data_IF_149696869501
#
_entry.id   IF_149696869501
#
_cell.length_a   1.000
_cell.length_b   1.000
_cell.length_c   1.000
_cell.angle_alpha   90.00
_cell.angle_beta   90.00
_cell.angle_gamma   90.00
#
_symmetry.space_group_name_H-M   'P 1'
#
loop_
_entity.id
_entity.type
_entity.pdbx_description
1 polymer ?
#
# COMPACT_ATOMS: atom_id res chain seq x y z
N UNK A 1 -37.43 -24.38 -25.29
CA UNK A 1 -37.68 -23.70 -24.05
C UNK A 1 -36.49 -23.35 -23.05
N UNK A 2 -35.64 -22.60 -23.24
CA UNK A 2 -34.91 -21.91 -22.00
C UNK A 2 -34.58 -20.74 -21.60
N UNK A 3 -35.36 -20.27 -20.47
CA UNK A 3 -35.58 -19.07 -19.83
C UNK A 3 -34.00 -18.92 -19.43
N UNK A 4 -33.73 -17.69 -19.78
CA UNK A 4 -32.57 -16.94 -18.88
C UNK A 4 -33.05 -16.10 -17.86
N UNK A 5 -33.27 -16.21 -17.12
CA UNK A 5 -32.86 -15.62 -15.38
C UNK A 5 -32.15 -14.28 -15.89
N UNK A 6 -32.64 -12.87 -15.96
CA UNK A 6 -31.83 -12.07 -15.65
C UNK A 6 -31.36 -11.77 -14.08
N UNK A 7 -30.67 -11.86 -13.91
CA UNK A 7 -30.08 -11.47 -12.65
C UNK A 7 -29.79 -9.79 -12.50
N UNK A 8 -30.97 -9.40 -11.53
CA UNK A 8 -31.16 -7.59 -11.50
C UNK A 8 -30.32 -7.87 -10.89
N UNK A 9 -28.99 -6.78 -10.89
CA UNK A 9 -27.87 -6.48 -9.96
C UNK A 9 -28.29 -4.74 -9.68
N UNK A 10 -28.37 -5.40 -8.22
CA UNK A 10 -29.02 -3.94 -7.27
C UNK A 10 -27.64 -2.97 -7.41
N UNK A 11 -27.54 -1.92 -8.10
CA UNK A 11 -26.05 -0.89 -7.61
C UNK A 11 -27.10 -0.02 -6.98
N UNK A 12 -26.14 -0.40 -5.52
CA UNK A 12 -26.55 0.74 -4.91
C UNK A 12 -25.84 1.73 -5.14
N UNK A 13 -26.54 3.08 -5.69
CA UNK A 13 -25.87 3.91 -5.71
C UNK A 13 -25.62 4.89 -4.07
N UNK A 14 -24.61 4.46 -3.76
CA UNK A 14 -24.08 5.35 -2.44
C UNK A 14 -23.61 6.79 -2.78
N UNK A 15 -24.74 7.50 -3.31
CA UNK A 15 -24.55 8.76 -3.73
C UNK A 15 -24.01 9.66 -2.26
N UNK A 16 -23.12 10.36 -2.10
CA UNK A 16 -22.19 10.98 -1.16
C UNK A 16 -22.86 12.37 -1.31
N UNK A 17 -24.59 12.25 -1.32
CA UNK A 17 -25.06 13.40 -0.91
C UNK A 17 -25.09 13.28 0.39
N UNK A 18 -24.36 14.56 0.64
CA UNK A 18 -24.36 15.22 2.12
C UNK A 18 -25.65 16.22 2.48
N UNK A 19 -26.09 14.86 3.12
CA UNK A 19 -27.37 15.33 4.09
C UNK A 19 -27.48 14.74 5.90
N UNK A 20 -26.15 14.98 6.21
CA UNK A 20 -25.45 14.35 7.73
C UNK A 20 -25.08 15.57 8.33
N UNK A 21 -25.23 15.53 9.98
CA UNK A 21 -24.79 17.24 10.81
C UNK A 21 -23.52 17.05 10.41
N UNK A 22 -23.36 18.17 10.46
CA UNK A 22 -21.88 18.97 10.25
C UNK A 22 -20.85 18.43 11.21
N UNK A 23 -20.19 17.27 10.56
CA UNK A 23 -18.54 16.87 11.13
C UNK A 23 -18.02 18.50 10.25
N UNK A 24 -17.28 18.95 11.57
CA UNK A 24 -16.18 20.08 10.71
C UNK A 24 -15.35 19.33 9.52
N UNK A 25 -16.09 20.04 8.44
CA UNK A 25 -15.22 19.85 7.44
C UNK A 25 -14.28 21.41 7.47
N UNK A 26 -13.21 20.91 8.19
CA UNK A 26 -12.20 22.06 8.22
C UNK A 26 -11.23 21.27 6.91
N UNK A 27 -12.02 21.40 5.53
CA UNK A 27 -11.48 20.51 4.23
C UNK A 27 -10.26 21.36 3.69
N UNK A 28 -8.99 21.64 4.82
CA UNK A 28 -7.63 21.95 4.63
C UNK A 28 -6.78 20.92 4.50
N UNK A 29 -6.70 20.76 2.90
CA UNK A 29 -6.10 19.51 2.50
C UNK A 29 -4.39 19.67 2.37
N UNK A 30 -3.55 20.67 2.99
CA UNK A 30 -2.67 21.15 3.43
C UNK A 30 -1.83 20.43 4.01
N UNK A 31 -2.43 19.59 5.20
CA UNK A 31 -1.70 18.87 5.85
C UNK A 31 -1.25 17.00 5.00
N UNK A 32 -0.59 16.37 5.19
CA UNK A 32 -0.07 15.39 4.59
C UNK A 32 -1.50 14.16 5.38
N UNK A 33 -1.35 12.96 4.65
CA UNK A 33 -1.77 11.99 4.71
C UNK A 33 -1.55 11.65 6.58
N UNK A 34 -0.70 11.42 7.09
CA UNK A 34 0.41 10.89 8.07
C UNK A 34 -0.62 11.77 9.22
N UNK A 35 -0.29 13.56 9.38
CA UNK A 35 -0.67 14.01 10.16
C UNK A 35 -2.02 14.21 10.36
N UNK A 36 -3.19 14.16 9.00
CA UNK A 36 -4.28 14.11 9.23
C UNK A 36 -4.93 12.36 9.65
N UNK A 37 -4.04 11.14 9.33
CA UNK A 37 -4.65 10.57 10.00
C UNK A 37 -4.33 10.04 11.51
N UNK A 38 -3.54 11.02 12.34
CA UNK A 38 -3.52 11.05 13.60
C UNK A 38 -4.41 11.67 14.39
N UNK A 39 -5.23 12.95 13.54
CA UNK A 39 -6.52 13.45 14.24
C UNK A 39 -7.58 12.56 13.82
N UNK A 40 -7.11 12.01 12.77
CA UNK A 40 -8.35 10.99 12.47
C UNK A 40 -8.20 10.17 13.41
N UNK A 41 -6.84 9.35 13.78
CA UNK A 41 -7.44 8.30 14.83
C UNK A 41 -7.80 8.50 16.16
N UNK A 42 -7.23 9.81 16.92
CA UNK A 42 -7.76 10.21 18.21
C UNK A 42 -9.31 10.40 18.12
N UNK A 43 -10.12 10.62 16.90
CA UNK A 43 -11.43 11.04 16.70
C UNK A 43 -12.43 9.80 17.03
N UNK A 44 -11.60 8.72 16.14
CA UNK A 44 -12.16 7.49 16.04
C UNK A 44 -12.12 6.84 17.74
N UNK A 45 -10.79 7.11 18.15
CA UNK A 45 -10.45 6.41 19.94
C UNK A 45 -11.98 6.75 20.80
N UNK A 46 -11.97 8.23 20.39
CA UNK A 46 -12.92 9.25 21.27
C UNK A 46 -14.45 8.69 20.75
N UNK A 47 -15.07 8.01 19.86
CA UNK A 47 -16.60 7.47 19.15
C UNK A 47 -16.39 6.27 19.75
N UNK A 48 -14.99 5.37 19.53
CA UNK A 48 -14.86 3.90 20.33
C UNK A 48 -15.08 4.01 21.64
N UNK A 49 -14.70 5.04 22.50
CA UNK A 49 -14.77 5.05 23.74
C UNK A 49 -16.40 5.22 24.35
N UNK A 50 -17.17 6.42 23.45
CA UNK A 50 -18.43 6.57 23.75
C UNK A 50 -19.34 5.21 23.29
N UNK A 51 -18.69 4.38 22.71
CA UNK A 51 -19.38 3.03 22.33
C UNK A 51 -19.05 2.27 23.25
N UNK A 52 -18.49 2.22 24.16
CA UNK A 52 -17.83 0.88 25.41
C UNK A 52 -17.02 -0.08 24.61
N UNK A 53 -16.41 -0.14 23.35
CA UNK A 53 -15.95 -0.79 22.89
C UNK A 53 -14.42 -0.69 23.56
N UNK A 54 -13.71 -2.41 23.53
CA UNK A 54 -12.95 -2.26 24.27
C UNK A 54 -11.23 -2.54 23.32
N UNK A 55 -11.93 -3.71 22.54
CA UNK A 55 -10.97 -4.15 21.94
C UNK A 55 -11.19 -4.34 19.92
N UNK A 56 -10.47 -3.27 18.94
CA UNK A 56 -10.38 -3.22 17.80
C UNK A 56 -9.66 -3.61 17.01
N UNK A 57 -10.20 -3.90 15.21
CA UNK A 57 -9.06 -4.47 14.66
C UNK A 57 -9.23 -3.55 13.34
N UNK A 58 -8.36 -2.96 13.10
CA UNK A 58 -8.17 -2.52 11.77
C UNK A 58 -8.06 -3.15 10.26
N UNK A 59 -8.73 -3.36 9.63
CA UNK A 59 -9.05 -3.86 8.22
C UNK A 59 -8.48 -3.27 6.43
N UNK A 60 -8.22 -4.08 6.27
CA UNK A 60 -7.85 -3.28 4.63
C UNK A 60 -8.93 -2.18 4.05
N UNK A 61 -8.39 -1.25 3.80
CA UNK A 61 -9.50 -0.20 2.94
C UNK A 61 -9.77 -0.49 1.67
N UNK A 62 -10.93 0.30 0.74
CA UNK A 62 -10.69 0.26 -0.41
C UNK A 62 -10.88 1.62 -1.47
N UNK A 63 -10.23 1.35 -2.29
CA UNK A 63 -10.69 2.60 -3.23
C UNK A 63 -11.91 2.67 -3.82
N UNK A 64 -12.05 3.94 -4.28
CA UNK A 64 -13.01 4.63 -5.07
C UNK A 64 -12.49 5.27 -6.29
N UNK A 65 -12.14 4.23 -7.57
CA UNK A 65 -11.92 4.95 -8.75
C UNK A 65 -12.56 6.00 -9.24
N UNK A 66 -12.06 7.14 -10.43
CA UNK A 66 -12.58 8.12 -10.79
C UNK A 66 -14.51 8.01 -11.36
N UNK A 67 -14.54 6.25 -11.56
CA UNK A 67 -15.91 5.60 -11.83
C UNK A 67 -17.16 5.68 -10.98
N UNK A 68 -16.97 5.68 -10.04
CA UNK A 68 -16.90 5.08 -8.73
C UNK A 68 -17.24 3.93 -7.79
N UNK A 69 -16.28 2.87 -8.65
CA UNK A 69 -16.04 2.04 -8.70
C UNK A 69 -15.34 1.59 -7.56
N UNK A 70 -15.89 0.74 -7.11
CA UNK A 70 -14.44 0.35 -5.57
C UNK A 70 -13.95 -0.74 -5.71
N UNK A 71 -12.75 -0.83 -5.29
CA UNK A 71 -11.84 -1.91 -6.04
C UNK A 71 -10.96 -1.84 -4.70
N UNK A 72 -10.96 -3.01 -4.30
CA UNK A 72 -9.94 -3.78 -3.41
C UNK A 72 -8.53 -3.70 -3.43
N UNK A 73 -8.45 -3.28 -5.02
CA UNK A 73 -6.79 -3.64 -5.90
C UNK A 73 -6.65 -1.93 -6.12
N UNK A 74 -5.69 -1.22 -5.64
CA UNK A 74 -5.70 0.07 -6.03
C UNK A 74 -4.04 -0.25 -5.55
N UNK A 75 -3.27 -1.13 -6.37
CA UNK A 75 -1.54 -1.45 -5.33
C UNK A 75 -1.80 -1.60 -4.03
N UNK A 76 -0.83 -1.01 -3.32
CA UNK A 76 -0.40 -1.19 -2.20
C UNK A 76 -1.23 -0.40 -0.72
N UNK A 77 -1.84 1.05 -1.88
CA UNK A 77 -2.44 1.91 -1.12
C UNK A 77 -3.33 1.56 -0.27
N UNK A 78 -4.26 0.65 -0.43
CA UNK A 78 -5.53 -0.24 0.47
C UNK A 78 -4.96 -0.62 1.84
N UNK A 79 -3.70 -1.53 1.92
CA UNK A 79 -3.06 -1.96 3.44
C UNK A 79 -2.39 -0.95 3.61
N UNK A 80 -1.24 -0.05 3.31
CA UNK A 80 -0.93 1.07 3.65
C UNK A 80 -2.17 2.05 4.33
N UNK A 81 -3.02 2.06 4.10
CA UNK A 81 -3.77 3.63 4.46
C UNK A 81 -4.37 2.78 6.09
N UNK A 82 -4.57 1.00 6.08
CA UNK A 82 -4.84 0.32 7.17
C UNK A 82 -3.81 0.50 7.97
N UNK A 83 -2.55 -0.26 8.08
CA UNK A 83 -1.50 -0.11 8.93
C UNK A 83 -1.05 1.04 9.10
N UNK A 84 -1.06 2.55 8.20
CA UNK A 84 -1.16 4.14 9.08
C UNK A 84 -2.43 4.34 9.74
N UNK A 85 -3.36 3.50 10.19
CA UNK A 85 -4.60 4.16 10.76
C UNK A 85 -4.02 3.12 12.14
N UNK A 86 -3.82 1.67 12.12
CA UNK A 86 -3.23 0.96 13.37
C UNK A 86 -2.27 1.56 13.64
N UNK A 87 -1.19 2.25 13.39
CA UNK A 87 -0.45 2.85 13.94
C UNK A 87 -0.54 3.65 14.25
N UNK A 88 -1.43 5.05 13.94
CA UNK A 88 -1.81 6.38 14.69
C UNK A 88 -3.10 5.74 15.62
N UNK A 89 -4.01 4.67 15.83
CA UNK A 89 -4.19 4.27 16.56
C UNK A 89 -3.94 4.08 18.20
N UNK A 90 -2.29 3.16 17.48
CA UNK A 90 -1.23 2.69 19.06
C UNK A 90 -0.84 3.87 19.49
N UNK A 91 0.01 5.14 18.75
CA UNK A 91 0.60 6.20 19.28
C UNK A 91 0.02 6.77 20.03
N UNK A 92 -1.75 7.39 19.53
CA UNK A 92 -2.34 7.88 20.32
C UNK A 92 -3.45 7.21 21.77
N UNK A 93 -2.82 5.86 21.49
CA UNK A 93 -3.36 4.85 22.96
C UNK A 93 -2.05 5.30 24.05
N UNK A 94 -0.82 4.61 23.24
CA UNK A 94 0.19 4.99 24.26
C UNK A 94 0.18 6.30 24.99
N UNK A 95 -0.32 7.31 24.18
CA UNK A 95 0.12 8.89 24.87
C UNK A 95 -1.41 9.04 26.47
N UNK A 96 -2.59 8.53 25.70
CA UNK A 96 -3.44 8.64 26.82
C UNK A 96 -3.59 8.03 27.44
N UNK A 97 -2.97 6.71 27.68
CA UNK A 97 -3.52 5.22 28.08
C UNK A 97 -4.44 4.31 27.61
N UNK A 98 -4.33 3.05 27.94
CA UNK A 98 -5.18 2.07 26.87
C UNK A 98 -6.88 1.79 27.86
N UNK A 99 -7.55 2.40 26.98
CA UNK A 99 -9.05 2.62 26.97
C UNK A 99 -9.61 1.79 25.61
N UNK A 100 -8.72 1.86 24.27
CA UNK A 100 -9.06 0.86 23.74
C UNK A 100 -7.83 0.06 23.14
N UNK A 101 -8.09 -0.97 23.12
CA UNK A 101 -6.92 -2.27 22.31
C UNK A 101 -6.80 -2.21 20.86
N UNK A 102 -5.44 -2.36 20.33
CA UNK A 102 -5.74 -2.51 18.83
C UNK A 102 -5.50 -3.72 18.77
N UNK A 103 -6.12 -4.51 18.01
CA UNK A 103 -5.40 -5.52 17.35
C UNK A 103 -4.25 -5.75 16.15
N UNK A 104 -3.11 -6.27 16.58
CA UNK A 104 -1.97 -6.80 15.87
C UNK A 104 -2.35 -7.33 14.67
N UNK A 105 -1.77 -7.19 13.56
CA UNK A 105 -1.71 -8.34 12.27
C UNK A 105 -3.13 -8.88 11.91
N UNK A 106 -4.38 -7.78 12.22
CA UNK A 106 -5.60 -8.02 12.10
C UNK A 106 -5.72 -9.10 10.80
N UNK A 107 -4.99 -7.97 9.80
CA UNK A 107 -5.27 -8.64 8.19
C UNK A 107 -4.34 -10.15 8.49
N UNK A 108 -3.52 -10.24 8.94
CA UNK A 108 -2.99 -11.38 8.31
C UNK A 108 -3.97 -12.73 9.08
N UNK A 109 -4.43 -12.32 10.24
CA UNK A 109 -5.42 -13.09 10.69
C UNK A 109 -6.48 -13.34 9.84
N UNK A 110 -7.17 -12.47 9.45
CA UNK A 110 -8.27 -12.09 8.40
C UNK A 110 -8.18 -13.10 6.97
N UNK A 111 -7.03 -12.85 6.34
CA UNK A 111 -6.07 -13.40 5.50
C UNK A 111 -6.31 -14.92 5.46
N UNK A 112 -5.92 -15.58 6.78
CA UNK A 112 -6.03 -16.89 7.35
C UNK A 112 -7.07 -17.64 7.67
N UNK A 113 -8.46 -16.91 7.90
CA UNK A 113 -9.75 -17.26 8.39
C UNK A 113 -10.53 -17.37 7.41
N UNK A 114 -10.83 -18.75 7.31
CA UNK A 114 -11.70 -19.64 6.24
C UNK A 114 -13.27 -18.64 6.27
N UNK A 115 -13.70 -17.80 5.06
CA UNK A 115 -14.62 -17.38 5.03
C UNK A 115 -14.81 -15.62 6.01
N UNK A 116 -13.78 -15.05 6.58
CA UNK A 116 -13.43 -14.07 6.54
C UNK A 116 -13.54 -12.99 5.42
N UNK A 117 -13.95 -11.78 6.30
CA UNK A 117 -14.10 -10.90 5.00
C UNK A 117 -14.89 -9.71 5.45
N UNK A 118 -14.33 -8.45 5.95
CA UNK A 118 -14.20 -7.47 6.45
C UNK A 118 -15.31 -6.41 5.37
N UNK A 119 -16.29 -6.70 4.56
CA UNK A 119 -16.92 -6.31 3.98
C UNK A 119 -18.77 -6.59 3.98
N UNK A 120 -18.42 -8.20 3.90
CA UNK A 120 -19.56 -8.85 4.01
C UNK A 120 -19.98 -9.02 5.59
N UNK A 121 -21.37 -8.94 6.15
CA UNK A 121 -21.80 -9.31 7.44
C UNK A 121 -21.47 -10.57 7.96
N UNK A 122 -21.67 -11.65 6.96
CA UNK A 122 -21.59 -13.06 6.90
C UNK A 122 -19.83 -12.72 7.64
N UNK A 123 -19.06 -12.28 6.91
CA UNK A 123 -17.59 -12.47 6.76
C UNK A 123 -16.88 -11.82 7.85
N UNK A 124 -17.53 -10.38 8.28
CA UNK A 124 -17.41 -9.79 9.77
C UNK A 124 -17.98 -10.70 10.91
N UNK A 125 -19.09 -11.61 10.91
CA UNK A 125 -19.02 -12.12 11.82
C UNK A 125 -18.06 -13.59 12.01
N UNK A 126 -17.00 -14.37 11.37
CA UNK A 126 -16.31 -14.79 11.17
C UNK A 126 -14.61 -14.12 11.81
N UNK A 127 -14.47 -12.98 11.51
CA UNK A 127 -13.53 -11.95 12.44
C UNK A 127 -13.80 -11.61 13.65
N UNK A 128 -15.58 -11.44 13.95
CA UNK A 128 -15.71 -10.87 15.65
C UNK A 128 -15.35 -12.33 16.49
N UNK A 129 -15.08 -13.74 15.45
CA UNK A 129 -15.18 -14.81 16.55
C UNK A 129 -13.44 -15.38 16.65
N UNK A 130 -12.59 -14.54 15.51
CA UNK A 130 -11.35 -14.74 16.02
C UNK A 130 -10.75 -14.36 16.90
N UNK A 131 -9.77 -14.98 17.79
CA UNK A 131 -8.99 -14.51 18.70
C UNK A 131 -7.60 -13.54 17.86
N UNK A 132 -7.15 -12.22 18.65
CA UNK A 132 -6.23 -11.77 17.83
C UNK A 132 -5.49 -11.63 19.11
N UNK A 133 -4.22 -10.87 18.60
CA UNK A 133 -3.23 -10.65 19.90
C UNK A 133 -3.07 -8.84 19.59
N UNK A 134 -3.61 -8.11 21.43
CA UNK A 134 -4.09 -7.52 21.28
C UNK A 134 -2.83 -6.24 21.64
N UNK A 135 -2.33 -5.07 21.30
CA UNK A 135 -1.78 -4.18 22.04
C UNK A 135 -1.33 -4.39 23.29
N UNK A 136 -2.17 -4.57 23.72
CA UNK A 136 -1.79 -4.86 25.39
C UNK A 136 -0.54 -6.29 25.86
N UNK A 137 -0.90 -7.00 24.63
CA UNK A 137 0.06 -8.24 24.67
C UNK A 137 -1.22 -9.49 25.09
N UNK A 138 -1.69 -9.31 25.48
CA UNK A 138 -3.43 -10.45 25.76
C UNK A 138 -3.73 -10.88 24.01
N UNK A 139 -4.32 -12.17 24.22
CA UNK A 139 -5.16 -12.56 23.61
C UNK A 139 -7.04 -12.21 23.34
N UNK A 140 -7.07 -11.65 22.46
CA UNK A 140 -8.76 -11.40 22.57
C UNK A 140 -9.83 -11.21 21.90
N UNK A 141 -11.15 -11.65 21.31
CA UNK A 141 -11.53 -10.93 20.48
C UNK A 141 -11.95 -9.82 20.19
N UNK A 142 -12.64 -9.25 18.78
CA UNK A 142 -12.75 -7.89 18.23
C UNK A 142 -14.24 -7.73 19.17
N UNK A 143 -14.55 -6.36 19.52
CA UNK A 143 -15.32 -5.78 19.85
C UNK A 143 -15.60 -4.36 18.76
N UNK A 144 -15.25 -4.84 18.13
CA UNK A 144 -15.23 -3.31 17.39
C UNK A 144 -14.30 -3.74 15.58
N UNK A 145 -14.47 -3.43 14.55
CA UNK A 145 -14.05 -3.60 13.49
C UNK A 145 -13.67 -2.36 12.68
N UNK A 146 -12.93 -1.69 12.23
CA UNK A 146 -12.66 -0.33 11.60
C UNK A 146 -11.92 -1.44 10.15
N UNK A 147 -12.56 -0.25 9.36
CA UNK A 147 -11.83 -0.51 8.19
C UNK A 147 -12.45 1.04 7.23
N UNK A 148 -12.27 1.11 6.02
CA UNK A 148 -12.77 2.40 5.50
C UNK A 148 -12.62 2.44 3.68
N UNK A 149 -13.05 3.49 3.20
CA UNK A 149 -12.96 3.66 1.80
C UNK A 149 -11.91 4.90 1.33
N UNK A 150 -11.32 5.22 0.70
CA UNK A 150 -10.98 6.06 0.01
C UNK A 150 -10.66 7.07 -1.33
N UNK A 151 -10.59 7.73 -1.62
CA UNK A 151 -10.66 8.35 -3.24
C UNK A 151 -9.52 9.19 -3.29
N UNK A 152 -8.86 8.89 -4.39
CA UNK A 152 -7.80 9.51 -5.26
C UNK A 152 -8.40 10.80 -6.01
N UNK A 153 -8.11 12.06 -5.42
CA UNK A 153 -8.41 13.16 -6.27
C UNK A 153 -8.24 13.03 -7.94
N UNK A 154 -8.85 13.26 -8.56
CA UNK A 154 -9.07 13.35 -10.15
C UNK A 154 -7.40 13.91 -11.04
N UNK A 155 -6.98 14.88 -10.30
CA UNK A 155 -5.71 15.74 -9.84
C UNK A 155 -4.83 15.39 -9.61
N UNK A 156 -4.48 14.06 -9.01
CA UNK A 156 -3.52 13.60 -8.03
C UNK A 156 -3.39 13.84 -6.64
N UNK A 157 -3.79 15.72 -6.36
CA UNK A 157 -3.16 16.07 -4.95
C UNK A 157 -3.70 15.80 -3.99
N UNK A 158 -4.86 15.54 -3.87
CA UNK A 158 -5.47 14.69 -2.73
C UNK A 158 -6.06 13.67 -2.24
N UNK A 159 -6.00 12.94 -1.17
CA UNK A 159 -7.09 11.65 -1.04
C UNK A 159 -8.22 12.05 0.21
N UNK A 160 -9.21 11.65 -0.37
CA UNK A 160 -10.56 11.79 0.54
C UNK A 160 -10.54 10.06 1.51
N UNK A 161 -10.77 10.07 2.59
CA UNK A 161 -10.72 9.07 3.77
C UNK A 161 -11.60 8.75 4.38
N UNK A 162 -12.60 7.64 3.96
CA UNK A 162 -13.93 7.85 5.19
C UNK A 162 -13.53 6.90 6.11
N UNK A 163 -13.19 6.64 7.17
CA UNK A 163 -12.67 5.72 8.13
C UNK A 163 -14.55 5.12 8.75
N UNK A 164 -14.37 4.09 8.57
CA UNK A 164 -15.74 3.21 8.80
C UNK A 164 -15.79 2.28 10.20
N UNK A 165 -16.79 1.69 10.98
CA UNK A 165 -16.80 1.21 12.15
C UNK A 165 -18.16 0.54 11.35
N UNK A 166 -18.24 -1.13 12.40
CA UNK A 166 -18.69 -1.74 12.60
C UNK A 166 -18.86 -2.63 14.27
N UNK A 167 -19.75 -2.80 14.96
CA UNK A 167 -19.68 -4.04 15.97
C UNK A 167 -20.31 -5.25 15.31
N UNK A 168 -19.98 -6.65 16.07
CA UNK A 168 -20.52 -7.71 16.33
C UNK A 168 -22.93 -8.14 15.31
N UNK A 169 -23.08 -6.89 15.83
CA UNK A 169 -24.44 -6.73 15.35
C UNK A 169 -24.87 -6.22 14.09
N UNK A 170 -23.74 -5.36 13.29
CA UNK A 170 -23.91 -4.65 13.01
C UNK A 170 -23.95 -5.09 11.34
N UNK A 171 -24.98 -5.30 10.68
CA UNK A 171 -25.67 -5.33 8.90
C UNK A 171 -24.86 -4.37 8.60
N UNK A 172 -23.87 -3.07 8.50
CA UNK A 172 -23.64 -2.09 7.93
C UNK A 172 -22.25 -1.74 8.33
N UNK A 173 -21.26 -1.26 7.59
CA UNK A 173 -20.13 -0.61 8.30
C UNK A 173 -20.65 1.40 8.19
N UNK A 174 -20.24 1.81 9.30
CA UNK A 174 -21.24 3.19 9.62
C UNK A 174 -19.54 3.99 9.64
N UNK A 175 -20.14 5.21 8.70
CA UNK A 175 -18.40 6.56 8.66
C UNK A 175 -18.63 7.21 10.06
N UNK A 176 -17.18 6.43 10.76
CA UNK A 176 -16.91 7.36 11.62
C UNK A 176 -16.06 9.00 12.31
N UNK A 177 -15.58 8.84 10.74
CA UNK A 177 -14.35 9.67 10.52
C UNK A 177 -14.27 10.03 9.19
N UNK A 178 -14.21 11.16 8.92
CA UNK A 178 -13.99 11.76 7.43
C UNK A 178 -12.65 13.00 7.30
N UNK A 179 -12.23 12.84 6.28
CA UNK A 179 -11.51 13.83 6.57
C UNK A 179 -10.65 13.23 4.75
N UNK A 180 -9.82 14.92 4.24
CA UNK A 180 -9.26 15.21 3.29
C UNK A 180 -7.36 15.01 3.42
N UNK A 181 -6.89 14.55 2.89
CA UNK A 181 -5.32 14.72 2.78
C UNK A 181 -4.31 15.37 1.89
N UNK A 182 -3.75 16.06 1.42
CA UNK A 182 -2.70 15.90 0.37
C UNK A 182 -1.92 14.49 0.39
N UNK A 183 -1.53 14.67 -1.35
CA UNK A 183 -0.91 13.20 -1.56
C UNK A 183 0.50 13.45 -1.43
N UNK A 184 1.66 12.15 -1.46
CA UNK A 184 2.66 12.74 -2.11
C UNK A 184 3.37 11.90 -2.65
N UNK A 185 4.79 11.83 -3.19
CA UNK A 185 5.01 10.68 -4.05
C UNK A 185 5.30 9.50 -4.16
N UNK A 186 5.21 8.92 -2.27
CA UNK A 186 5.39 7.32 -1.81
C UNK A 186 4.13 7.16 -2.26
N UNK A 187 2.63 7.74 -1.78
CA UNK A 187 1.30 7.77 -1.58
C UNK A 187 1.16 6.98 -3.52
N UNK A 188 1.34 8.00 -4.21
CA UNK A 188 0.80 8.28 -5.25
C UNK A 188 1.49 6.85 -6.37
N UNK A 189 2.94 6.37 -5.39
CA UNK A 189 3.50 5.23 -6.68
C UNK A 189 2.92 4.30 -6.15
N UNK A 190 2.44 4.49 -4.60
CA UNK A 190 1.43 3.26 -4.05
C UNK A 190 -0.08 3.01 -4.73
N UNK A 191 -0.75 4.17 -4.94
CA UNK A 191 -1.67 4.19 -5.78
C UNK A 191 -1.55 3.60 -7.32
N UNK A 192 -0.14 2.87 -7.60
CA UNK A 192 0.05 2.80 -9.14
C UNK A 192 0.91 3.71 -9.85
N UNK A 193 0.49 5.03 -9.31
CA UNK A 193 1.12 6.31 -10.64
C UNK A 193 2.19 5.81 -10.59
N UNK A 194 2.76 6.33 -12.21
CA UNK A 194 4.17 6.74 -12.52
C UNK A 194 4.60 8.27 -12.91
N UNK A 195 5.75 8.49 -12.76
CA UNK A 195 5.96 10.02 -12.87
C UNK A 195 7.42 10.05 -12.93
N UNK A 196 7.91 10.67 -13.65
CA UNK A 196 9.02 11.08 -13.56
C UNK A 196 9.73 12.71 -13.01
N UNK A 197 10.66 12.39 -12.14
CA UNK A 197 11.08 13.52 -11.52
C UNK A 197 12.51 13.73 -11.94
N UNK A 198 13.00 15.20 -11.89
CA UNK A 198 14.60 15.22 -11.97
C UNK A 198 14.72 16.10 -10.68
N UNK A 199 15.60 15.12 -9.58
CA UNK A 199 16.35 15.68 -8.69
C UNK A 199 17.63 16.43 -9.02
N UNK A 200 17.90 17.68 -8.20
CA UNK A 200 19.08 18.06 -8.38
C UNK A 200 20.15 17.76 -6.95
N UNK A 201 19.37 17.04 -6.29
CA UNK A 201 20.16 17.19 -4.91
C UNK A 201 19.44 16.50 -3.79
N UNK A 202 19.95 16.56 -2.57
CA UNK A 202 19.19 15.34 -1.38
C UNK A 202 18.69 15.99 -1.25
N UNK A 203 18.15 17.67 -1.31
CA UNK A 203 17.04 18.59 -0.63
C UNK A 203 16.03 18.64 -1.03
N UNK A 204 15.96 18.31 -2.77
CA UNK A 204 15.02 18.16 -3.67
C UNK A 204 14.06 17.08 -3.19
N UNK A 205 13.17 17.27 -2.51
CA UNK A 205 12.03 16.52 -2.48
C UNK A 205 11.28 16.63 -3.41
N UNK A 206 10.36 15.78 -4.06
CA UNK A 206 9.48 16.22 -4.74
C UNK A 206 8.44 16.17 -3.90
N UNK A 207 7.72 17.45 -4.17
CA UNK A 207 6.46 18.05 -3.33
C UNK A 207 5.26 17.07 -3.74
N UNK A 208 4.02 16.55 -3.02
CA UNK A 208 2.87 16.11 -3.52
C UNK A 208 2.25 16.69 -4.85
N UNK A 209 2.06 18.00 -4.99
CA UNK A 209 2.06 18.74 -6.17
C UNK A 209 2.47 18.64 -7.19
N UNK A 210 4.04 18.91 -7.53
CA UNK A 210 4.77 18.41 -8.63
C UNK A 210 4.39 16.79 -8.76
N UNK A 211 4.58 15.63 -7.90
CA UNK A 211 4.11 14.29 -8.09
C UNK A 211 3.29 14.06 -9.05
N UNK A 212 1.99 14.70 -8.17
CA UNK A 212 0.56 14.43 -9.11
C UNK A 212 0.34 15.04 -10.50
N UNK A 213 1.49 16.55 -10.65
CA UNK A 213 1.43 17.14 -11.96
C UNK A 213 2.55 15.94 -12.80
N UNK A 214 3.07 15.53 -12.70
CA UNK A 214 4.02 14.37 -13.22
C UNK A 214 3.52 13.36 -13.73
N UNK A 215 2.76 12.93 -12.86
CA UNK A 215 1.92 11.63 -12.98
C UNK A 215 0.91 12.20 -13.84
N UNK A 216 -0.41 12.95 -13.50
CA UNK A 216 -1.00 13.37 -14.64
C UNK A 216 -0.48 13.38 -15.98
N UNK A 217 0.74 14.17 -16.35
CA UNK A 217 1.76 14.28 -17.68
C UNK A 217 2.08 12.87 -18.42
N UNK A 218 2.35 11.97 -17.27
CA UNK A 218 2.96 10.78 -17.69
C UNK A 218 1.61 9.45 -17.83
N UNK A 219 0.37 9.79 -17.87
CA UNK A 219 -1.03 9.24 -17.82
C UNK A 219 -1.20 9.56 -19.59
N UNK A 220 -0.48 11.17 -19.72
CA UNK A 220 -0.87 11.62 -21.55
C UNK A 220 0.07 10.90 -22.56
N UNK A 221 1.30 10.46 -21.71
CA UNK A 221 2.40 9.85 -22.38
C UNK A 221 2.58 8.06 -22.71
N UNK A 222 2.71 7.72 -23.72
CA UNK A 222 2.70 6.11 -23.99
C UNK A 222 4.33 6.65 -23.75
N UNK A 223 5.21 6.20 -22.66
CA UNK A 223 6.10 6.17 -22.37
C UNK A 223 7.15 4.44 -22.64
N UNK A 224 7.55 4.39 -23.70
CA UNK A 224 8.49 3.30 -23.85
C UNK A 224 9.10 2.88 -22.91
N UNK A 225 9.53 1.77 -21.83
CA UNK A 225 9.86 1.47 -20.72
C UNK A 225 11.44 1.59 -21.68
N UNK A 226 12.27 2.56 -20.59
CA UNK A 226 13.56 2.42 -20.85
C UNK A 226 14.57 1.46 -19.74
N UNK A 227 13.78 0.64 -18.74
CA UNK A 227 14.61 -0.25 -17.97
C UNK A 227 13.62 -1.28 -17.82
N UNK A 228 13.78 -2.28 -18.00
CA UNK A 228 13.22 -4.00 -18.06
C UNK A 228 13.86 -4.57 -16.78
N UNK A 229 13.14 -5.37 -16.40
CA UNK A 229 13.35 -6.27 -15.03
C UNK A 229 12.53 -7.00 -15.46
N UNK A 230 13.63 -8.62 -15.52
CA UNK A 230 13.39 -9.86 -15.74
C UNK A 230 13.28 -10.83 -14.03
N UNK A 231 12.12 -11.50 -13.96
CA UNK A 231 12.48 -12.38 -13.09
C UNK A 231 12.62 -14.00 -13.36
N UNK A 232 13.33 -14.39 -12.63
CA UNK A 232 13.50 -15.92 -13.12
C UNK A 232 13.56 -16.90 -11.80
N UNK A 233 12.83 -18.00 -11.84
CA UNK A 233 12.87 -19.13 -10.83
C UNK A 233 13.43 -20.75 -11.51
N UNK A 234 14.52 -20.72 -10.75
CA UNK A 234 15.35 -21.73 -11.41
C UNK A 234 16.16 -21.69 -12.63
N UNK A 235 16.35 -20.42 -12.94
CA UNK A 235 16.70 -20.03 -14.30
C UNK A 235 16.14 -20.06 -15.22
N UNK A 236 14.27 -20.04 -15.09
CA UNK A 236 13.27 -19.82 -15.80
C UNK A 236 12.65 -18.94 -16.25
N UNK A 237 11.91 -17.72 -17.27
CA UNK A 237 12.43 -16.60 -16.77
C UNK A 237 10.33 -16.68 -16.51
N UNK A 238 10.20 -16.10 -15.50
CA UNK A 238 8.84 -15.55 -14.57
C UNK A 238 7.36 -15.02 -15.87
N UNK A 239 6.64 -15.51 -15.96
CA UNK A 239 5.76 -14.67 -16.93
C UNK A 239 4.93 -13.39 -16.00
N UNK A 240 4.95 -12.27 -16.44
CA UNK A 240 4.26 -11.21 -15.88
C UNK A 240 2.55 -10.96 -16.34
N UNK A 241 2.07 -10.81 -15.51
CA UNK A 241 0.67 -10.76 -15.74
C UNK A 241 -0.04 -9.62 -15.62
N UNK A 242 -0.83 -8.92 -16.40
CA UNK A 242 -0.89 -7.11 -16.02
C UNK A 242 -2.61 -7.69 -15.80
N UNK A 243 -2.89 -7.63 -14.48
CA UNK A 243 -4.39 -7.33 -13.97
C UNK A 243 -4.37 -6.27 -12.97
N UNK A 244 -5.95 -6.02 -13.54
CA UNK A 244 -6.11 -4.15 -13.50
C UNK A 244 -5.30 -3.55 -13.35
N UNK A 245 -4.21 -3.26 -13.92
CA UNK A 245 -3.13 -2.31 -13.74
C UNK A 245 -1.75 -2.83 -12.63
N UNK A 246 -2.50 -3.79 -12.43
CA UNK A 246 -1.16 -4.51 -11.50
C UNK A 246 -0.49 -5.48 -11.74
N UNK A 247 0.96 -5.57 -11.94
CA UNK A 247 1.94 -6.45 -12.33
C UNK A 247 1.94 -7.57 -11.75
N UNK A 248 1.50 -8.81 -11.62
CA UNK A 248 1.38 -9.66 -11.26
C UNK A 248 2.73 -10.78 -11.52
N UNK A 249 2.92 -11.64 -10.54
CA UNK A 249 4.00 -12.69 -10.64
C UNK A 249 3.63 -14.07 -10.31
N UNK A 250 3.64 -15.08 -10.91
CA UNK A 250 3.54 -16.02 -9.58
C UNK A 250 4.24 -16.53 -8.41
N UNK A 251 4.01 -17.03 -7.17
CA UNK A 251 4.87 -17.28 -6.28
C UNK A 251 5.56 -18.30 -6.06
N UNK A 252 7.00 -18.00 -5.78
CA UNK A 252 7.98 -18.81 -5.81
C UNK A 252 8.03 -19.74 -4.89
N UNK A 253 7.93 -21.04 -5.02
CA UNK A 253 8.60 -22.17 -3.65
C UNK A 253 9.46 -22.17 -3.13
N UNK A 254 9.64 -22.86 -1.83
CA UNK A 254 10.69 -22.82 -0.92
C UNK A 254 11.98 -23.19 -1.36
N UNK A 255 12.02 -24.12 -2.91
CA UNK A 255 12.67 -24.90 -3.87
C UNK A 255 13.60 -23.85 -4.84
N UNK A 256 12.81 -22.91 -4.89
CA UNK A 256 12.73 -22.44 -6.09
C UNK A 256 14.25 -21.30 -5.74
N UNK A 257 14.85 -21.09 -6.97
CA UNK A 257 16.41 -20.26 -6.47
C UNK A 257 15.88 -18.93 -7.82
N UNK A 258 15.72 -17.95 -6.51
CA UNK A 258 14.97 -16.62 -7.32
C UNK A 258 16.61 -15.59 -7.75
N UNK A 259 16.39 -15.12 -9.13
CA UNK A 259 17.08 -14.07 -9.28
C UNK A 259 16.10 -13.11 -10.36
N UNK A 260 16.79 -11.95 -10.56
CA UNK A 260 16.44 -11.14 -11.71
C UNK A 260 17.33 -10.29 -12.43
N UNK A 261 17.30 -9.94 -13.79
CA UNK A 261 18.26 -9.16 -14.29
C UNK A 261 17.55 -7.91 -15.02
N UNK A 262 18.45 -6.94 -14.19
CA UNK A 262 18.16 -5.62 -14.63
C UNK A 262 18.71 -5.14 -16.25
N UNK A 263 17.92 -4.72 -17.16
CA UNK A 263 18.52 -4.47 -18.41
C UNK A 263 18.16 -3.01 -18.76
N UNK A 264 19.00 -2.33 -19.22
CA UNK A 264 18.42 -0.99 -19.99
C UNK A 264 18.02 -1.56 -21.53
N UNK A 265 17.16 -0.23 -22.02
CA UNK A 265 16.37 -1.05 -23.06
C UNK A 265 16.87 -0.19 -24.07
N UNK A 266 16.78 1.13 -23.82
CA UNK A 266 16.95 2.67 -24.42
C UNK A 266 18.67 3.01 -24.45
N UNK A 267 19.50 3.76 -25.79
CA UNK A 267 20.79 3.48 -26.19
C UNK A 267 20.90 5.38 -25.94
N UNK A 268 20.19 5.78 -25.20
CA UNK A 268 20.03 7.26 -24.79
C UNK A 268 21.32 7.41 -24.33
N UNK A 269 22.14 8.77 -24.20
CA UNK A 269 23.40 8.83 -23.86
C UNK A 269 23.27 9.18 -22.23
N UNK A 270 22.59 9.26 -21.50
CA UNK A 270 21.89 9.84 -19.96
C UNK A 270 22.61 8.19 -19.48
N UNK A 271 22.99 9.27 -17.94
CA UNK A 271 23.03 7.70 -17.25
C UNK A 271 21.55 7.61 -16.36
N UNK A 272 21.17 6.34 -15.96
CA UNK A 272 20.14 5.76 -15.25
C UNK A 272 20.92 5.50 -13.70
N UNK A 273 19.79 5.66 -13.13
CA UNK A 273 20.29 5.41 -11.27
C UNK A 273 18.76 4.90 -10.77
N UNK A 274 18.91 3.38 -10.48
CA UNK A 274 17.80 2.43 -10.02
C UNK A 274 18.11 1.99 -8.76
N UNK A 275 16.65 2.05 -7.98
CA UNK A 275 16.43 1.91 -6.75
C UNK A 275 15.66 0.34 -6.87
N UNK A 276 16.01 -1.04 -6.67
CA UNK A 276 15.36 -2.31 -6.80
C UNK A 276 14.96 -2.37 -5.49
N UNK A 277 13.58 -2.55 -4.55
CA UNK A 277 13.67 -3.29 -3.68
C UNK A 277 12.80 -4.61 -3.93
N UNK A 278 12.75 -5.48 -3.01
CA UNK A 278 11.98 -6.64 -2.64
C UNK A 278 11.78 -6.81 -1.03
N UNK A 279 10.52 -6.98 -0.46
CA UNK A 279 9.86 -6.55 0.52
C UNK A 279 9.75 -5.24 1.16
N UNK A 280 10.25 -4.41 0.64
CA UNK A 280 10.52 -2.91 0.72
C UNK A 280 12.17 -2.86 1.17
N UNK A 281 13.14 -3.95 1.16
CA UNK A 281 14.67 -3.93 1.23
C UNK A 281 15.09 -3.57 -0.27
N UNK A 282 16.36 -2.46 -0.05
CA UNK A 282 16.80 -2.23 -1.06
C UNK A 282 17.69 -3.57 -1.79
N UNK A 283 17.89 -4.01 -2.81
CA UNK A 283 19.00 -4.90 -3.52
C UNK A 283 20.74 -4.21 -3.00
N UNK A 284 20.50 -3.29 -2.89
CA UNK A 284 21.76 -2.88 -2.27
C UNK A 284 21.95 -2.34 -0.49
N UNK A 285 22.58 -3.20 0.55
CA UNK A 285 22.68 -3.08 1.44
C UNK A 285 21.29 -3.11 2.77
N UNK A 286 20.37 -3.68 1.83
CA UNK A 286 18.96 -3.99 2.75
C UNK A 286 18.70 -3.23 3.50
N UNK A 287 18.80 -1.37 3.12
CA UNK A 287 17.90 -0.62 3.80
C UNK A 287 16.63 -0.78 2.96
N UNK A 288 15.82 0.03 4.01
CA UNK A 288 14.92 0.59 3.64
C UNK A 288 14.23 2.01 3.48
N UNK A 289 14.91 2.32 2.93
CA UNK A 289 15.19 4.03 3.19
C UNK A 289 14.14 4.78 1.66
N UNK A 290 13.53 5.72 1.98
CA UNK A 290 12.92 6.37 1.02
C UNK A 290 13.77 6.46 -0.45
N UNK A 291 13.11 6.19 -1.52
CA UNK A 291 14.46 5.49 -2.63
C UNK A 291 14.97 6.99 -3.26
N UNK A 292 14.90 8.37 -3.10
CA UNK A 292 15.51 8.91 -3.41
C UNK A 292 17.13 9.41 -2.41
N UNK A 293 16.79 8.34 -0.92
CA UNK A 293 18.57 8.58 -0.40
C UNK A 293 18.71 7.35 -0.55
N UNK A 294 18.07 6.17 -1.12
CA UNK A 294 18.30 4.95 -1.09
C UNK A 294 19.24 5.09 -1.88
N UNK A 295 20.96 3.59 -1.92
CA UNK A 295 22.18 3.03 -2.75
C UNK A 295 20.80 2.83 -4.30
N UNK A 296 21.77 3.42 -5.38
CA UNK A 296 21.37 3.16 -6.45
C UNK A 296 22.46 2.00 -7.49
N UNK A 297 21.71 1.45 -8.62
CA UNK A 297 22.80 0.72 -9.28
C UNK A 297 22.66 1.72 -10.55
N UNK A 298 23.75 2.12 -10.88
CA UNK A 298 24.29 3.00 -11.76
C UNK A 298 23.97 2.40 -12.88
N UNK A 299 23.38 2.80 -14.32
CA UNK A 299 23.15 2.31 -16.06
C UNK A 299 23.97 3.23 -16.65
N UNK A 300 24.93 3.12 -16.93
CA UNK A 300 25.47 3.82 -18.12
C UNK A 300 24.66 2.82 -19.50
N UNK A 301 24.97 3.93 -20.79
CA UNK A 301 24.45 3.85 -21.87
C UNK A 301 24.72 2.26 -22.37
N UNK A 302 25.96 1.92 -22.16
CA UNK A 302 26.29 0.97 -22.74
C UNK A 302 26.90 -0.33 -21.66
N UNK A 303 25.87 0.32 -20.12
CA UNK A 303 26.19 -0.71 -19.45
C UNK A 303 25.65 -2.63 -19.66
N UNK A 304 26.05 -3.30 -19.00
CA UNK A 304 26.09 -4.68 -19.34
C UNK A 304 24.45 -4.95 -18.47
N UNK A 305 23.79 -6.04 -18.88
CA UNK A 305 23.01 -6.42 -18.11
C UNK A 305 23.40 -6.65 -16.71
N UNK A 306 22.35 -6.33 -15.36
CA UNK A 306 23.14 -6.63 -14.43
C UNK A 306 22.38 -7.60 -13.74
N UNK A 307 22.70 -9.14 -12.99
CA UNK A 307 22.02 -9.98 -12.57
C UNK A 307 21.93 -10.02 -10.77
N UNK A 308 20.90 -10.01 -10.38
CA UNK A 308 20.61 -9.70 -9.13
C UNK A 308 20.86 -10.84 -8.56
N UNK A 309 21.09 -11.33 -7.66
CA UNK A 309 20.64 -13.08 -6.77
C UNK A 309 20.68 -12.74 -5.20
N UNK A 310 20.23 -11.35 -4.89
CA UNK A 310 20.48 -11.66 -3.39
C UNK A 310 20.00 -9.88 -3.18
N UNK A 311 20.41 -9.74 -1.94
CA UNK A 311 20.79 -8.14 -1.35
C UNK A 311 22.56 -8.12 -0.90
N UNK A 312 23.03 -7.27 -1.88
CA UNK A 312 24.40 -6.97 -1.79
C UNK A 312 24.78 -6.26 -0.54
N UNK A 313 25.41 -7.08 0.35
CA UNK A 313 25.98 -6.47 1.41
C UNK A 313 26.77 -5.73 1.95
N UNK A 314 27.75 -5.62 0.50
CA UNK A 314 29.17 -4.98 0.30
C UNK A 314 29.49 -4.48 -1.44
N UNK A 315 30.99 -3.38 -1.23
CA UNK A 315 31.02 -3.37 -2.90
C UNK A 315 31.90 -4.36 -3.51
N UNK A 316 32.20 -5.55 -2.52
CA UNK A 316 33.07 -6.63 -2.89
C UNK A 316 31.88 -7.62 -3.95
N UNK A 317 30.87 -7.15 -4.18
CA UNK A 317 29.51 -7.98 -4.55
C UNK A 317 29.01 -8.92 -3.51
N UNK A 318 29.38 -9.39 -3.00
CA UNK A 318 28.94 -10.32 -1.86
C UNK A 318 27.61 -10.31 -1.40
N UNK A 319 26.87 -11.00 -1.51
CA UNK A 319 25.20 -11.07 -1.08
C UNK A 319 24.65 -12.18 -0.41
N UNK A 320 23.67 -11.63 0.18
CA UNK A 320 22.33 -12.52 0.85
C UNK A 320 21.40 -13.00 -0.04
N UNK A 321 21.63 -13.78 -0.31
CA UNK A 321 21.04 -15.18 -1.48
C UNK A 321 19.73 -14.51 -1.32
N UNK A 322 18.50 -14.38 -1.81
CA UNK A 322 17.01 -14.71 -1.77
C UNK A 322 16.70 -15.49 -1.49
N UNK A 323 15.70 -15.92 -0.27
CA UNK A 323 15.00 -16.97 0.28
C UNK A 323 13.83 -16.93 0.28
N UNK A 324 13.28 -17.85 -0.24
CA UNK A 324 11.79 -17.87 -0.15
C UNK A 324 11.54 -18.61 0.63
N UNK A 325 10.44 -18.25 2.03
CA UNK A 325 9.73 -18.21 2.84
C UNK A 325 8.95 -19.55 2.67
N UNK A 326 8.94 -20.64 3.85
CA UNK A 326 7.77 -21.22 3.75
C UNK A 326 6.80 -20.39 4.32
N UNK A 327 5.01 -20.96 4.55
CA UNK A 327 3.98 -20.55 4.66
C UNK A 327 3.68 -19.77 6.47
N UNK A 328 4.49 -20.54 6.81
CA UNK A 328 4.69 -20.51 8.29
C UNK A 328 5.44 -19.03 8.67
N UNK A 329 6.93 -19.04 8.25
CA UNK A 329 7.70 -18.14 7.80
C UNK A 329 7.02 -16.50 7.58
N UNK A 330 6.41 -17.18 6.17
CA UNK A 330 6.02 -15.73 5.30
C UNK A 330 4.88 -15.56 6.11
N UNK A 331 4.26 -15.57 7.27
CA UNK A 331 3.06 -15.12 7.92
C UNK A 331 3.94 -14.09 8.51
N UNK A 332 5.00 -14.40 9.24
CA UNK A 332 5.87 -13.67 10.34
C UNK A 332 6.43 -13.00 9.25
N UNK A 333 7.40 -12.55 8.22
CA UNK A 333 7.32 -11.95 7.37
C UNK A 333 6.55 -10.70 7.03
N UNK A 334 5.25 -11.08 6.79
CA UNK A 334 4.25 -10.12 6.78
C UNK A 334 4.00 -9.30 7.76
N UNK A 335 4.42 -9.54 9.45
CA UNK A 335 4.73 -8.83 10.61
C UNK A 335 5.76 -7.58 9.78
N UNK A 336 6.91 -8.29 9.75
CA UNK A 336 8.14 -7.35 9.54
C UNK A 336 8.38 -6.67 8.70
N UNK A 337 7.37 -7.06 7.16
CA UNK A 337 7.33 -6.18 6.24
C UNK A 337 6.58 -5.55 6.14
N UNK A 338 4.89 -5.77 6.63
CA UNK A 338 3.99 -5.53 6.47
C UNK A 338 3.63 -5.00 5.20
N UNK A 339 3.11 -3.85 4.24
CA UNK A 339 2.49 -3.62 3.17
C UNK A 339 3.63 -4.02 1.99
N UNK A 340 5.03 -4.06 2.28
CA UNK A 340 5.97 -4.36 1.16
C UNK A 340 6.11 -6.25 1.11
N UNK A 341 5.63 -6.97 1.88
CA UNK A 341 5.57 -8.27 1.59
C UNK A 341 5.01 -8.40 0.15
N UNK A 342 6.23 -9.76 -0.71
CA UNK A 342 6.04 -10.19 -1.73
C UNK A 342 5.92 -8.98 -2.70
N UNK A 343 6.69 -7.55 -2.43
CA UNK A 343 6.25 -6.87 -3.61
C UNK A 343 8.30 -6.46 -4.27
N UNK A 344 7.69 -6.27 -5.27
CA UNK A 344 9.43 -5.88 -6.21
C UNK A 344 8.77 -4.70 -6.73
N UNK A 345 9.54 -3.75 -6.37
CA UNK A 345 9.45 -2.78 -6.69
C UNK A 345 11.09 -1.96 -7.16
N UNK A 346 10.59 -1.51 -8.60
CA UNK A 346 11.65 -0.74 -9.51
C UNK A 346 11.52 0.58 -9.62
N UNK A 347 12.95 1.53 -9.22
CA UNK A 347 12.51 3.37 -9.42
C UNK A 347 13.37 3.39 -10.43
N UNK A 348 13.34 3.90 -11.18
CA UNK A 348 14.32 4.91 -12.14
C UNK A 348 14.09 6.31 -12.08
N UNK A 349 15.78 6.73 -11.67
CA UNK A 349 16.05 7.91 -11.67
C UNK A 349 16.95 8.55 -13.33
N UNK A 350 16.61 9.39 -13.65
CA UNK A 350 17.74 9.63 -14.76
C UNK A 350 18.24 10.81 -14.33
N UNK A 351 19.68 10.67 -14.98
CA UNK A 351 20.23 12.26 -14.58
C UNK A 351 19.87 13.31 -14.78
N UNK A 352 20.17 14.08 -13.93
CA UNK A 352 19.83 15.90 -14.45
C UNK A 352 20.33 16.22 -15.37
N UNK A 353 20.04 16.89 -16.68
CA UNK A 353 20.55 17.29 -17.57
C UNK A 353 21.16 19.03 -16.90
N UNK A 354 22.74 19.27 -17.00
CA UNK A 354 23.07 20.53 -16.75
C UNK A 354 22.52 21.77 -17.10
N UNK A 355 21.92 22.37 -16.36
CA UNK A 355 21.16 23.59 -16.53
C UNK A 355 21.96 24.99 -17.25
N UNK A 356 22.15 24.70 -18.12
CA UNK A 356 22.80 25.61 -19.11
C UNK A 356 22.74 26.99 -18.80
#
# INVERSE_FOLDING_TARGET
>A
MFTHKFLVGFCLVLSLAVTGPSYVAADDASYDLEVRMMIAAKSALDMLQGRDVQNVGVFKFRAMDDRHQITDDLGTANMRIAEQLTNSLMAVTLESGPAVHVALDANTVAANAPGAAHISPEGRKVLFEQDFQMSSGEHSKLDGLISGMFKLSRDLKSVSVAIMYADPTSEKLEPIVRFSAATDANFLAQCGERFQFVSRGPSDRLDGDQAAELALAAREDEQRPIVELDIFYNGKPVDVQEVDGELLIGEPTVRDSVHMVLRRLDRADEVLAVVLKVNGENVIYGDRKPDYTSQKIILHPDSPSCTIRGIWTDQAGHYRKFRVADETESRQLEIDYGPDVGLIQLVVFREAAEAV
#
